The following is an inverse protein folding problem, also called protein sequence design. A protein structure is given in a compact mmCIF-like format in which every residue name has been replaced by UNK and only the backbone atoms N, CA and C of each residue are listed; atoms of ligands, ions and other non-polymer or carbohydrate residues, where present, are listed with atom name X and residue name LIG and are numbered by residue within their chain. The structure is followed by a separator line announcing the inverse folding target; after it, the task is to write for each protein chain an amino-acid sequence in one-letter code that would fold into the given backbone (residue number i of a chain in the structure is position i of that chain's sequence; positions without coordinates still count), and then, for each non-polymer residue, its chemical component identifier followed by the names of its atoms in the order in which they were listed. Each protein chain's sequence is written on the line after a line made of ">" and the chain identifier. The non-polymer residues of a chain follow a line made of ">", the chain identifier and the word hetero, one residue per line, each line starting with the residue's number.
data_IF_291835006537
#
_entry.id   IF_291835006537
#
_cell.length_a   1.000
_cell.length_b   1.000
_cell.length_c   1.000
_cell.angle_alpha   90.00
_cell.angle_beta   90.00
_cell.angle_gamma   90.00
#
_symmetry.space_group_name_H-M   'P 1'
#
loop_
_entity.id
_entity.type
_entity.pdbx_description
1 polymer ?
#
# COMPACT_ATOMS: atom_id res chain seq x y z
N UNK A 1 6.58 2.10 9.43
CA UNK A 1 6.88 2.15 7.76
C UNK A 1 8.14 1.29 7.02
N UNK A 2 7.99 0.91 5.78
CA UNK A 2 8.89 -0.23 5.31
C UNK A 2 9.39 0.13 4.12
N UNK A 3 10.88 0.64 3.46
CA UNK A 3 10.63 0.91 2.51
C UNK A 3 12.27 0.90 2.04
N UNK A 4 12.87 1.61 1.17
CA UNK A 4 14.35 1.70 0.79
C UNK A 4 14.69 3.06 1.06
N UNK A 5 14.20 4.11 1.82
CA UNK A 5 14.39 5.54 1.57
C UNK A 5 13.41 6.17 2.24
N UNK A 6 13.69 7.37 2.31
CA UNK A 6 12.66 8.07 2.90
C UNK A 6 11.28 8.37 2.57
N UNK A 7 10.19 8.55 3.28
CA UNK A 7 8.21 7.94 2.34
C UNK A 7 8.38 9.57 1.66
N UNK A 8 8.62 10.65 1.53
CA UNK A 8 8.64 11.39 0.93
C UNK A 8 9.52 11.73 -0.54
N UNK A 9 10.08 10.61 -0.83
CA UNK A 9 11.32 10.13 -2.03
C UNK A 9 10.93 8.69 -2.79
N UNK A 10 10.36 8.09 -1.66
CA UNK A 10 10.40 6.37 -1.87
C UNK A 10 9.06 6.17 -1.68
N UNK A 11 8.77 4.85 -2.38
CA UNK A 11 7.89 4.03 -1.77
C UNK A 11 7.75 3.53 -0.67
N UNK A 12 6.71 3.36 0.36
CA UNK A 12 6.89 2.41 2.11
C UNK A 12 5.35 2.02 1.99
N UNK A 13 5.68 0.84 2.48
CA UNK A 13 4.46 0.15 3.16
C UNK A 13 4.41 0.42 4.16
N UNK A 14 3.27 1.05 4.88
CA UNK A 14 2.87 0.78 6.41
C UNK A 14 2.16 -0.49 6.61
N UNK A 15 2.48 -0.71 8.00
CA UNK A 15 2.43 -1.96 8.66
C UNK A 15 1.21 -1.47 9.58
N UNK A 16 0.55 -2.32 9.95
CA UNK A 16 -1.06 -1.82 10.81
C UNK A 16 -0.72 -3.20 11.65
N UNK A 17 -0.81 -3.55 13.18
CA UNK A 17 -0.80 -4.40 13.76
C UNK A 17 -2.42 -3.90 14.45
N UNK A 18 -2.96 -5.01 14.20
CA UNK A 18 -4.41 -4.51 14.85
C UNK A 18 -5.10 -5.79 16.13
N UNK A 19 -4.66 -5.12 17.11
CA UNK A 19 -5.39 -5.94 18.84
C UNK A 19 -6.45 -6.70 18.41
N UNK A 20 -5.83 -8.08 18.58
CA UNK A 20 -6.63 -8.99 18.90
C UNK A 20 -7.34 -9.38 17.46
N UNK A 21 -6.61 -9.33 16.54
CA UNK A 21 -7.02 -9.62 15.23
C UNK A 21 -5.90 -10.80 15.22
N UNK A 22 -6.18 -12.25 15.28
CA UNK A 22 -5.16 -13.47 14.71
C UNK A 22 -4.53 -13.43 13.71
N UNK A 23 -5.62 -13.34 12.30
CA UNK A 23 -5.13 -13.65 10.60
C UNK A 23 -6.00 -13.17 10.34
N UNK A 24 -5.92 -12.99 9.03
CA UNK A 24 -6.87 -12.14 7.65
C UNK A 24 -7.22 -13.10 6.78
N UNK A 25 -8.45 -13.03 6.29
CA UNK A 25 -8.34 -13.95 4.99
C UNK A 25 -8.66 -12.95 3.77
N UNK A 26 -7.38 -13.60 2.81
CA UNK A 26 -6.91 -12.87 1.53
C UNK A 26 -8.29 -13.14 0.74
N UNK A 27 -8.40 -11.65 0.06
CA UNK A 27 -9.24 -11.69 -1.31
C UNK A 27 -8.23 -11.95 -2.39
N UNK A 28 -8.49 -11.32 -3.52
CA UNK A 28 -8.19 -11.44 -4.56
C UNK A 28 -7.78 -10.15 -4.85
N UNK A 29 -7.96 -9.14 -4.44
CA UNK A 29 -7.93 -7.68 -4.42
C UNK A 29 -6.08 -7.33 -4.79
N UNK A 30 -5.49 -7.63 -3.76
CA UNK A 30 -4.36 -7.30 -3.84
C UNK A 30 -3.26 -8.95 -4.34
N UNK A 31 -2.79 -8.31 -5.01
CA UNK A 31 -1.61 -9.54 -6.34
C UNK A 31 -0.38 -9.47 -5.67
N UNK A 32 0.28 -8.09 -5.30
CA UNK A 32 1.82 -8.45 -4.91
C UNK A 32 2.22 -6.98 -4.86
N UNK A 33 3.45 -7.25 -4.27
CA UNK A 33 4.76 -5.86 -4.89
C UNK A 33 5.68 -6.43 -5.27
N UNK A 34 6.62 -5.68 -6.56
CA UNK A 34 7.13 -6.17 -7.59
C UNK A 34 8.91 -5.05 -7.22
N UNK A 35 9.92 -6.01 -6.49
CA UNK A 35 11.14 -5.09 -6.20
C UNK A 35 12.11 -5.58 -7.35
N UNK A 36 12.83 -5.00 -7.76
CA UNK A 36 14.03 -4.86 -8.53
C UNK A 36 14.96 -4.52 -7.98
N UNK A 37 15.58 -5.86 -7.25
CA UNK A 37 17.07 -5.95 -6.56
C UNK A 37 17.47 -7.68 -6.27
N UNK A 38 19.16 -7.24 -6.95
CA UNK A 38 19.58 -8.52 -6.93
C UNK A 38 20.22 -9.00 -5.38
N UNK A 39 20.33 -7.61 -4.61
CA UNK A 39 20.79 -8.02 -3.54
C UNK A 39 19.36 -8.41 -2.61
N UNK A 40 18.04 -8.11 -2.81
CA UNK A 40 16.79 -8.45 -2.24
C UNK A 40 17.16 -10.06 -2.30
N UNK A 41 17.10 -10.73 -3.65
CA UNK A 41 17.24 -11.81 -4.10
C UNK A 41 18.04 -12.58 -2.91
N UNK A 42 19.37 -12.04 -2.96
CA UNK A 42 20.38 -12.73 -2.56
C UNK A 42 19.82 -12.52 -0.96
N UNK A 43 19.21 -11.97 -0.19
CA UNK A 43 19.56 -11.54 1.38
C UNK A 43 17.68 -12.39 1.48
N UNK A 44 17.37 -12.96 0.46
CA UNK A 44 16.19 -13.44 0.61
C UNK A 44 16.27 -15.36 0.83
N UNK A 45 17.68 -15.63 0.00
CA UNK A 45 17.89 -16.64 -0.14
C UNK A 45 19.07 -16.79 1.10
N UNK A 46 19.76 -15.89 1.65
CA UNK A 46 20.50 -16.18 2.78
C UNK A 46 19.87 -16.41 4.27
N UNK A 47 18.54 -15.97 4.34
CA UNK A 47 17.37 -15.86 4.99
C UNK A 47 16.77 -16.95 5.48
N UNK A 48 17.10 -17.96 4.30
CA UNK A 48 16.63 -19.12 3.93
C UNK A 48 14.65 -19.17 3.49
N UNK A 49 14.76 -18.08 2.91
CA UNK A 49 13.38 -17.99 2.11
C UNK A 49 13.18 -18.70 1.59
N UNK A 50 11.87 -19.30 0.69
CA UNK A 50 11.25 -20.40 -0.21
C UNK A 50 11.26 -19.28 -1.35
N UNK A 51 12.02 -18.94 -2.14
CA UNK A 51 11.68 -18.46 -3.72
C UNK A 51 11.36 -19.11 -4.47
N UNK A 52 9.79 -19.36 -5.12
CA UNK A 52 9.31 -19.48 -6.29
C UNK A 52 9.63 -19.03 -7.52
N UNK A 53 10.36 -19.57 -9.17
CA UNK A 53 10.69 -19.39 -9.64
C UNK A 53 9.00 -18.77 -10.56
N UNK A 54 9.23 -17.60 -10.75
CA UNK A 54 7.78 -17.09 -11.69
C UNK A 54 7.97 -17.25 -13.06
N UNK A 55 9.52 -16.74 -13.57
CA UNK A 55 10.25 -16.40 -14.85
C UNK A 55 11.45 -16.37 -14.53
N UNK A 56 12.04 -16.25 -15.47
CA UNK A 56 13.85 -16.28 -16.22
C UNK A 56 14.07 -14.83 -15.09
N UNK A 57 14.71 -15.22 -13.92
CA UNK A 57 15.13 -13.86 -13.13
C UNK A 57 14.40 -13.18 -12.66
N UNK A 58 12.98 -13.61 -12.56
CA UNK A 58 11.58 -13.17 -11.21
C UNK A 58 11.43 -14.34 -9.98
N UNK A 59 11.48 -13.84 -9.27
CA UNK A 59 10.53 -15.07 -7.90
C UNK A 59 9.58 -14.56 -6.89
N UNK A 60 8.80 -15.01 -6.50
CA UNK A 60 8.07 -14.76 -5.95
C UNK A 60 8.08 -15.83 -4.70
N UNK A 61 8.36 -14.22 -3.06
CA UNK A 61 8.15 -14.71 -1.71
C UNK A 61 7.26 -14.76 -1.29
N UNK A 62 6.67 -15.39 -0.49
CA UNK A 62 5.64 -15.29 0.67
C UNK A 62 6.08 -14.72 1.97
N UNK A 63 4.98 -13.12 2.15
CA UNK A 63 5.20 -12.81 3.87
C UNK A 63 4.13 -13.81 4.57
N UNK A 64 4.72 -13.51 5.86
CA UNK A 64 3.90 -13.91 6.64
C UNK A 64 2.59 -13.12 7.00
N UNK A 65 1.51 -14.00 6.81
CA UNK A 65 -0.01 -13.62 6.30
C UNK A 65 -0.37 -13.93 5.31
N UNK A 66 0.67 -14.44 4.37
CA UNK A 66 0.10 -14.82 2.65
C UNK A 66 0.89 -13.85 1.78
N UNK A 67 0.89 -12.71 2.22
CA UNK A 67 0.97 -11.62 0.74
C UNK A 67 2.32 -12.02 0.03
N UNK A 68 2.34 -11.32 -1.12
CA UNK A 68 3.05 -12.15 -2.25
C UNK A 68 4.58 -10.73 -2.32
N UNK A 69 5.73 -11.08 -2.67
CA UNK A 69 6.44 -10.02 -3.32
C UNK A 69 7.60 -10.96 -4.53
N UNK A 70 7.16 -10.00 -5.28
CA UNK A 70 8.02 -10.46 -6.42
C UNK A 70 9.54 -9.80 -6.56
N UNK A 71 10.79 -10.65 -6.31
CA UNK A 71 11.67 -10.38 -6.67
C UNK A 71 12.76 -9.99 -7.89
N UNK A 72 13.07 -9.48 -8.58
CA UNK A 72 13.40 -9.46 -10.03
C UNK A 72 14.91 -9.27 -9.90
N UNK A 73 15.89 -10.32 -10.04
CA UNK A 73 17.16 -10.38 -10.14
C UNK A 73 17.80 -9.56 -11.08
N UNK A 74 17.93 -8.49 -10.61
CA UNK A 74 18.26 -7.41 -12.13
C UNK A 74 19.50 -6.27 -11.13
N UNK A 75 19.88 -5.65 -10.78
CA UNK A 75 20.80 -4.41 -10.34
C UNK A 75 19.42 -3.35 -9.73
N UNK A 76 19.64 -3.01 -8.81
CA UNK A 76 18.33 -1.84 -8.36
C UNK A 76 18.41 -0.74 -9.12
N UNK A 77 17.57 -0.01 -9.57
CA UNK A 77 17.15 1.38 -10.66
C UNK A 77 17.82 2.32 -9.74
N UNK A 78 18.54 3.65 -9.97
CA UNK A 78 18.65 4.72 -9.64
C UNK A 78 17.58 5.66 -8.74
N UNK A 79 16.77 5.13 -9.01
CA UNK A 79 15.73 5.53 -8.08
C UNK A 79 15.34 4.44 -7.09
N UNK A 80 13.60 4.51 -6.74
CA UNK A 80 13.25 3.57 -5.90
C UNK A 80 13.33 1.90 -6.27
N UNK A 81 13.71 1.17 -5.47
CA UNK A 81 13.68 -0.78 -5.72
C UNK A 81 12.11 -1.12 -6.32
N UNK A 82 11.38 -0.57 -5.99
CA UNK A 82 9.78 -0.92 -5.71
C UNK A 82 9.28 -0.51 -7.00
N UNK A 83 9.04 -1.65 -7.69
CA UNK A 83 8.96 -1.42 -9.60
C UNK A 83 6.92 -1.14 -9.69
N UNK A 84 6.33 -1.65 -8.76
CA UNK A 84 4.90 -1.55 -9.11
C UNK A 84 4.24 -2.27 -7.72
N UNK A 85 3.09 -2.03 -7.46
CA UNK A 85 1.88 -2.57 -6.93
C UNK A 85 0.83 -3.05 -8.09
N UNK A 86 0.36 -4.26 -7.72
CA UNK A 86 -0.44 -5.00 -8.54
C UNK A 86 -1.79 -4.97 -7.25
N UNK A 87 -3.05 -4.43 -8.12
CA UNK A 87 -4.34 -5.07 -7.78
C UNK A 87 -5.04 -6.14 -9.07
N UNK A 88 -6.13 -6.59 -8.53
CA UNK A 88 -7.17 -7.26 -9.13
C UNK A 88 -8.04 -6.80 -9.16
N UNK A 89 -8.34 -6.48 -10.29
CA UNK A 89 -9.71 -5.57 -11.20
C UNK A 89 -11.16 -6.99 -11.70
N UNK A 90 -12.19 -6.55 -11.04
CA UNK A 90 -13.52 -6.92 -12.02
C UNK A 90 -13.60 -6.91 -13.82
N UNK A 91 -13.04 -5.75 -14.30
CA UNK A 91 -13.22 -4.78 -15.93
C UNK A 91 -11.90 -4.00 -15.53
N UNK A 92 -10.93 -3.80 -16.17
CA UNK A 92 -9.64 -4.03 -16.75
C UNK A 92 -10.40 -2.08 -17.14
N UNK A 93 -11.31 -2.34 -18.26
CA UNK A 93 -11.29 -1.18 -18.51
C UNK A 93 -11.86 -0.32 -18.02
N UNK A 94 -12.98 -0.33 -17.25
CA UNK A 94 -13.30 0.57 -16.47
C UNK A 94 -12.48 1.13 -15.32
N UNK A 95 -12.16 0.20 -14.40
CA UNK A 95 -10.49 0.80 -13.98
C UNK A 95 -9.60 1.33 -14.69
N UNK A 96 -9.01 1.48 -15.90
CA UNK A 96 -7.93 2.08 -16.67
C UNK A 96 -8.80 3.76 -16.75
N UNK A 97 -10.02 3.47 -17.22
CA UNK A 97 -10.48 4.85 -16.98
C UNK A 97 -10.61 5.60 -15.95
N UNK A 98 -10.67 4.61 -15.26
CA UNK A 98 -11.01 5.59 -13.72
C UNK A 98 -9.89 6.20 -13.47
N UNK A 99 -8.81 5.42 -13.16
CA UNK A 99 -7.22 5.62 -13.04
C UNK A 99 -6.78 6.72 -13.90
N UNK A 100 -7.13 6.57 -14.60
CA UNK A 100 -6.47 7.92 -15.80
C UNK A 100 -7.36 9.46 -16.14
N UNK A 101 -8.60 8.76 -16.44
CA UNK A 101 -9.58 9.87 -16.54
C UNK A 101 -9.96 10.70 -15.37
N UNK A 102 -10.06 9.85 -14.19
CA UNK A 102 -10.38 10.56 -12.58
C UNK A 102 -9.05 11.02 -12.19
N UNK A 103 -8.17 9.81 -11.92
CA UNK A 103 -6.78 9.90 -10.86
C UNK A 103 -5.95 10.75 -11.61
N UNK A 104 -5.87 10.69 -13.10
CA UNK A 104 -4.71 11.38 -13.98
C UNK A 104 -3.74 10.82 -14.14
N UNK A 105 -3.55 9.61 -13.88
CA UNK A 105 -2.29 8.18 -14.25
C UNK A 105 -2.34 8.33 -15.81
N UNK A 106 -0.82 8.21 -15.98
CA UNK A 106 -0.51 8.01 -17.51
C UNK A 106 -0.62 6.79 -17.44
N UNK A 107 -1.35 6.22 -18.49
CA UNK A 107 -1.41 4.52 -19.09
C UNK A 107 0.00 4.53 -20.28
N UNK A 108 0.94 3.40 -19.30
CA UNK A 108 2.33 2.72 -19.92
C UNK A 108 2.26 2.17 -20.66
N UNK A 109 1.31 1.18 -20.30
CA UNK A 109 1.27 -0.23 -20.91
C UNK A 109 0.25 -1.26 -20.78
N UNK A 110 -0.72 -1.29 -21.64
CA UNK A 110 -1.76 -2.29 -21.82
C UNK A 110 -1.64 -3.51 -22.66
N UNK A 111 -2.37 -4.62 -22.32
CA UNK A 111 -3.16 -5.93 -22.54
C UNK A 111 -4.61 -6.41 -22.43
N UNK A 112 -4.91 -7.22 -22.94
CA UNK A 112 -5.97 -7.76 -22.90
C UNK A 112 -6.23 -7.99 -21.39
N UNK A 113 -5.41 -8.52 -20.49
CA UNK A 113 -5.28 -8.95 -19.14
C UNK A 113 -4.82 -8.27 -17.99
N UNK A 114 -4.10 -6.93 -18.39
CA UNK A 114 -3.06 -6.11 -17.74
C UNK A 114 -3.19 -4.66 -17.82
N UNK A 115 -2.78 -3.79 -17.01
CA UNK A 115 -2.81 -2.22 -17.45
C UNK A 115 -1.36 -1.74 -16.98
N UNK A 116 -0.49 -1.21 -17.08
CA UNK A 116 0.32 -0.33 -16.25
C UNK A 116 0.28 0.97 -16.45
N UNK A 117 -0.01 1.72 -15.19
CA UNK A 117 -0.42 3.17 -14.44
C UNK A 117 0.79 3.56 -14.08
N UNK A 118 0.67 4.94 -14.25
CA UNK A 118 1.62 5.53 -12.86
C UNK A 118 1.31 7.25 -12.90
N UNK A 119 2.01 8.26 -11.85
CA UNK A 119 2.06 9.66 -11.96
C UNK A 119 3.03 10.39 -12.48
N UNK A 120 4.28 9.05 -13.18
CA UNK A 120 5.43 9.70 -13.29
C UNK A 120 6.66 8.76 -13.81
N UNK A 121 7.61 8.64 -14.58
CA UNK A 121 8.57 7.41 -14.52
C UNK A 121 9.55 7.05 -13.33
N UNK A 122 9.75 7.88 -12.50
CA UNK A 122 11.03 7.16 -11.69
C UNK A 122 9.46 6.95 -10.39
N UNK A 123 8.38 6.80 -10.71
CA UNK A 123 7.73 6.48 -9.15
C UNK A 123 7.32 4.99 -9.17
N UNK A 124 7.14 4.43 -8.16
CA UNK A 124 5.98 3.19 -8.26
C UNK A 124 5.20 2.80 -9.46
N UNK A 125 4.74 2.32 -10.05
CA UNK A 125 3.89 1.74 -10.62
C UNK A 125 2.45 0.88 -9.93
N UNK A 126 0.93 1.23 -10.65
CA UNK A 126 0.12 0.39 -10.03
C UNK A 126 -0.09 -0.62 -11.39
N UNK A 127 -0.26 -1.52 -11.40
CA UNK A 127 -0.46 -2.98 -12.28
C UNK A 127 -2.04 -3.30 -11.92
N UNK A 128 -3.05 -2.88 -13.03
CA UNK A 128 -4.61 -3.32 -12.67
C UNK A 128 -4.77 -4.82 -13.85
N UNK A 129 -4.50 -5.82 -12.50
CA UNK A 129 -5.02 -6.80 -13.36
C UNK A 129 -6.40 -7.69 -13.60
N UNK A 130 -7.17 -8.24 -14.51
CA UNK A 130 -8.35 -8.59 -14.99
C UNK A 130 -8.51 -10.30 -14.31
N UNK A 131 -9.34 -10.06 -13.31
CA UNK A 131 -9.42 -11.53 -12.13
C UNK A 131 -10.58 -12.79 -12.89
N UNK A 132 -10.98 -11.62 -14.19
CA UNK A 132 -12.37 -12.44 -14.89
C UNK A 132 -13.81 -12.58 -14.05
N UNK A 133 -13.65 -11.82 -13.07
CA UNK A 133 -15.20 -11.98 -12.03
C UNK A 133 -15.07 -10.62 -11.10
N UNK A 134 -15.93 -11.29 -10.30
CA UNK A 134 -15.65 -10.20 -9.05
C UNK A 134 -14.67 -9.96 -8.17
N UNK A 135 -14.32 -8.74 -7.88
CA UNK A 135 -13.02 -8.98 -6.53
C UNK A 135 -13.80 -8.88 -5.35
N UNK A 136 -13.12 -9.61 -4.35
CA UNK A 136 -13.57 -9.97 -2.93
C UNK A 136 -12.27 -9.36 -2.08
N UNK A 137 -12.34 -8.69 -1.47
CA UNK A 137 -11.59 -7.89 -0.13
C UNK A 137 -11.17 -9.37 1.24
N UNK A 138 -12.31 -9.81 1.10
CA UNK A 138 -12.20 -10.62 2.63
C UNK A 138 -12.33 -9.54 3.49
N UNK A 139 -11.51 -10.30 4.86
CA UNK A 139 -10.95 -9.74 5.37
C UNK A 139 -9.79 -8.89 5.63
N UNK A 140 -8.65 -9.18 4.83
CA UNK A 140 -7.40 -8.55 4.39
C UNK A 140 -8.08 -6.80 4.37
N UNK A 141 -7.44 -5.91 4.57
CA UNK A 141 -7.29 -4.29 4.17
C UNK A 141 -6.65 -3.65 3.99
N UNK A 142 -6.53 -2.89 2.73
CA UNK A 142 -5.11 -2.05 2.82
C UNK A 142 -5.89 -1.32 1.55
N UNK A 143 -4.62 0.62 1.71
CA UNK A 143 -5.30 1.54 0.81
C UNK A 143 -3.82 1.66 0.41
N UNK A 144 -3.97 2.16 -0.87
CA UNK A 144 -2.59 2.95 -1.33
C UNK A 144 -3.15 4.76 -0.87
N UNK A 145 -2.03 5.49 -0.72
CA UNK A 145 -1.86 6.53 -0.58
C UNK A 145 -1.10 7.23 -1.57
N UNK A 146 -1.18 8.20 -1.84
CA UNK A 146 -0.51 9.67 -2.76
C UNK A 146 -0.42 10.90 -2.28
N UNK A 147 0.90 11.31 -2.07
CA UNK A 147 0.62 12.74 -1.90
C UNK A 147 0.35 13.48 -3.04
N UNK A 148 -0.10 14.92 -3.16
CA UNK A 148 -0.24 15.45 -4.32
C UNK A 148 -0.34 16.94 -3.71
N UNK A 149 -0.15 17.95 -4.26
CA UNK A 149 -0.32 19.56 -3.91
C UNK A 149 -1.84 19.82 -3.57
N UNK A 150 -1.87 20.19 -2.11
CA UNK A 150 -2.94 20.35 -0.77
C UNK A 150 -3.91 20.90 -1.96
N UNK A 151 -3.53 22.12 -2.82
CA UNK A 151 -4.58 22.70 -3.19
C UNK A 151 -5.50 21.68 -4.80
N UNK A 152 -5.31 20.19 -4.85
CA UNK A 152 -5.66 19.91 -5.68
C UNK A 152 -6.69 18.77 -5.05
N UNK A 153 -7.09 18.73 -3.81
CA UNK A 153 -7.91 17.40 -2.96
C UNK A 153 -9.31 18.45 -3.02
N UNK A 154 -9.55 19.38 -3.33
CA UNK A 154 -11.05 19.68 -3.13
C UNK A 154 -11.53 19.60 -4.54
N UNK A 155 -10.75 19.78 -6.08
CA UNK A 155 -10.86 19.48 -6.89
C UNK A 155 -11.13 18.01 -7.25
N UNK A 156 -10.12 17.50 -7.11
CA UNK A 156 -10.49 15.31 -6.68
C UNK A 156 -11.89 15.29 -6.11
N UNK A 157 -12.47 15.73 -4.81
CA UNK A 157 -13.33 15.50 -4.06
C UNK A 157 -14.09 16.13 -5.05
N UNK A 158 -14.70 17.16 -5.98
CA UNK A 158 -15.27 17.85 -6.65
C UNK A 158 -15.69 17.03 -8.09
N UNK A 159 -14.26 16.59 -8.76
CA UNK A 159 -14.57 15.65 -9.88
C UNK A 159 -15.43 14.27 -9.38
N UNK A 160 -14.90 13.53 -8.58
CA UNK A 160 -15.04 12.27 -7.98
C UNK A 160 -17.00 12.40 -7.56
N UNK A 161 -17.49 13.67 -7.13
CA UNK A 161 -18.94 13.74 -6.62
C UNK A 161 -19.60 13.97 -8.27
N UNK A 162 -19.25 14.43 -8.67
CA UNK A 162 -19.93 14.93 -10.40
C UNK A 162 -20.09 13.76 -10.87
N UNK A 163 -19.01 12.96 -11.20
CA UNK A 163 -18.67 11.48 -11.64
C UNK A 163 -19.09 10.56 -11.20
N UNK A 164 -20.23 10.79 -9.88
CA UNK A 164 -20.76 9.93 -9.57
C UNK A 164 -20.09 8.75 -8.99
N UNK A 165 -18.60 8.93 -8.63
CA UNK A 165 -17.52 8.12 -7.86
C UNK A 165 -17.84 7.75 -6.25
N UNK A 166 -17.20 6.53 -5.73
CA UNK A 166 -17.62 6.03 -4.56
C UNK A 166 -16.37 7.35 -3.88
N UNK A 167 -16.84 8.23 -2.60
CA UNK A 167 -15.91 8.64 -1.97
C UNK A 167 -16.64 8.35 -0.39
N UNK A 168 -15.02 7.50 -0.21
CA UNK A 168 -15.04 7.05 1.18
C UNK A 168 -15.06 7.56 2.52
N UNK A 169 -14.13 8.86 2.50
CA UNK A 169 -14.08 9.84 3.73
C UNK A 169 -13.99 11.53 2.37
N UNK A 170 -14.67 12.13 2.47
CA UNK A 170 -14.79 13.33 2.08
C UNK A 170 -13.66 14.38 2.44
N UNK A 171 -13.02 15.41 1.84
CA UNK A 171 -12.13 16.15 2.65
C UNK A 171 -12.13 16.31 3.76
N UNK A 172 -11.38 16.19 4.48
CA UNK A 172 -10.96 16.70 5.84
C UNK A 172 -9.32 16.46 6.67
N UNK A 173 -9.51 17.51 7.46
CA UNK A 173 -8.37 17.96 8.50
C UNK A 173 -8.15 16.14 9.25
N UNK A 174 -6.59 15.93 8.97
CA UNK A 174 -6.19 15.04 10.10
C UNK A 174 -5.27 15.72 11.05
N UNK A 175 -5.61 15.83 12.38
CA UNK A 175 -4.48 16.35 13.31
C UNK A 175 -3.69 15.26 13.96
N UNK A 176 -2.33 15.37 13.82
CA UNK A 176 -1.48 14.48 14.51
C UNK A 176 -1.08 15.38 15.44
N UNK A 177 -1.45 14.89 16.73
CA UNK A 177 -0.63 15.35 18.11
C UNK A 177 0.99 15.52 18.35
N UNK A 178 0.95 16.87 18.05
CA UNK A 178 2.67 17.40 18.00
C UNK A 178 3.32 17.67 16.71
N UNK A 179 2.64 17.23 15.59
CA UNK A 179 2.92 17.26 14.75
C UNK A 179 2.14 17.74 13.47
N UNK A 180 2.10 18.29 12.05
CA UNK A 180 1.34 18.29 11.09
C UNK A 180 0.23 17.91 11.15
N UNK A 181 -0.98 19.09 11.08
CA UNK A 181 -2.19 18.43 10.44
C UNK A 181 -2.20 18.42 8.94
N UNK A 182 -2.34 17.32 8.20
CA UNK A 182 -2.55 16.59 7.34
C UNK A 182 -4.15 16.84 6.59
N UNK A 183 -4.47 16.90 5.01
CA UNK A 183 -5.77 17.01 4.31
C UNK A 183 -5.79 15.78 3.75
N UNK A 184 -6.95 14.65 3.86
CA UNK A 184 -6.68 14.23 2.69
C UNK A 184 -8.49 14.06 2.39
N UNK A 185 -8.04 13.20 1.37
CA UNK A 185 -9.54 12.66 0.72
C UNK A 185 -9.73 11.21 0.47
N UNK A 186 -10.68 10.60 0.95
CA UNK A 186 -10.66 9.48 0.42
C UNK A 186 -11.47 8.21 -0.46
N UNK A 187 -11.07 7.90 -1.69
CA UNK A 187 -11.87 7.51 -2.47
C UNK A 187 -12.26 5.62 -2.47
N UNK A 188 -13.23 5.31 -2.88
CA UNK A 188 -13.04 3.94 -3.36
C UNK A 188 -12.66 3.85 -4.79
N UNK A 189 -12.14 2.68 -5.63
CA UNK A 189 -12.37 2.63 -7.17
C UNK A 189 -13.53 1.63 -7.17
N UNK A 190 -13.33 1.73 -8.94
CA UNK A 190 -14.67 0.88 -9.45
C UNK A 190 -14.56 -0.72 -8.92
N UNK A 191 -13.53 -1.12 -7.98
CA UNK A 191 -13.78 -2.48 -7.48
C UNK A 191 -13.75 -2.74 -5.54
N UNK A 192 -13.68 -1.43 -5.49
CA UNK A 192 -13.49 -1.15 -4.00
C UNK A 192 -12.20 -1.13 -3.64
N UNK A 193 -11.39 -0.84 -4.03
CA UNK A 193 -9.77 -0.44 -3.55
C UNK A 193 -9.47 1.09 -3.08
N UNK A 194 -9.65 0.79 -2.01
CA UNK A 194 -9.31 2.01 -0.85
C UNK A 194 -8.29 2.80 -1.65
N UNK A 195 -8.39 4.24 -1.77
CA UNK A 195 -7.32 5.43 -1.86
C UNK A 195 -7.48 6.17 -1.65
N UNK A 196 -6.01 7.00 -1.06
CA UNK A 196 -5.92 7.98 -0.30
C UNK A 196 -5.40 9.12 -1.20
N UNK A 197 -5.86 10.09 -1.37
CA UNK A 197 -4.65 11.66 -1.51
C UNK A 197 -4.27 12.49 -0.41
N UNK A 198 -3.20 12.44 -0.17
CA UNK A 198 -2.79 13.60 1.30
C UNK A 198 -2.09 14.55 0.33
N UNK A 199 -2.43 15.85 1.23
CA UNK A 199 -1.61 17.06 1.11
C UNK A 199 -0.35 17.14 1.24
N UNK A 200 0.88 17.21 0.13
CA UNK A 200 2.16 17.26 -0.09
C UNK A 200 2.82 17.97 0.98
N UNK A 201 2.43 19.40 1.36
CA UNK A 201 3.23 19.90 2.12
C UNK A 201 3.08 19.75 3.24
N UNK A 202 2.00 19.30 3.96
CA UNK A 202 2.06 18.84 5.35
C UNK A 202 2.81 17.31 5.85
N UNK A 203 2.34 16.61 4.77
CA UNK A 203 2.79 15.41 4.91
C UNK A 203 4.46 15.24 4.61
N UNK A 204 4.87 15.98 4.12
CA UNK A 204 6.46 16.02 3.56
C UNK A 204 7.54 16.27 5.18
N UNK A 205 6.27 17.38 6.20
CA UNK A 205 6.85 17.45 7.11
C UNK A 205 6.32 16.46 8.17
N UNK A 206 5.00 15.54 8.35
CA UNK A 206 5.17 14.28 8.97
C UNK A 206 6.18 13.22 8.67
N UNK A 207 6.77 13.03 6.94
CA UNK A 207 7.29 11.85 6.70
C UNK A 207 8.96 12.35 6.93
N UNK A 208 9.38 12.99 7.95
CA UNK A 208 10.83 13.22 7.86
C UNK A 208 11.09 11.76 8.89
N UNK A 209 12.50 11.38 8.23
CA UNK A 209 13.23 10.64 8.79
C UNK A 209 13.42 10.93 10.58
N UNK A 210 13.22 10.35 10.77
CA UNK A 210 14.14 10.51 12.94
C UNK A 210 15.04 10.04 12.58
N UNK A 211 16.31 10.07 13.20
CA UNK A 211 17.59 9.45 13.25
C UNK A 211 17.88 8.98 14.19
N UNK A 212 17.01 8.47 15.32
CA UNK A 212 16.49 7.67 16.13
C UNK A 212 15.44 6.82 16.07
N UNK A 213 15.29 6.75 14.76
CA UNK A 213 13.82 5.69 14.22
C UNK A 213 14.12 4.27 15.01
N UNK A 214 15.35 3.84 14.66
CA UNK A 214 15.96 2.19 15.02
C UNK A 214 15.94 1.96 16.51
N UNK A 215 16.53 3.16 17.11
CA UNK A 215 16.60 2.89 19.09
C UNK A 215 15.45 3.19 19.25
N UNK A 216 14.79 3.48 18.35
CA UNK A 216 13.01 3.98 19.64
C UNK A 216 12.12 2.63 18.89
N UNK A 217 12.44 2.14 17.55
CA UNK A 217 11.52 0.93 17.71
C UNK A 217 12.07 0.07 18.62
N UNK A 218 13.53 -0.71 18.76
CA UNK A 218 14.07 -1.43 19.86
C UNK A 218 13.70 -0.82 21.28
N UNK A 219 13.40 0.31 21.67
CA UNK A 219 13.30 0.28 22.67
C UNK A 219 11.75 -0.31 23.16
N UNK A 220 10.53 0.30 22.00
CA UNK A 220 9.22 0.03 21.78
C UNK A 220 8.88 -1.28 22.07
N UNK A 221 9.69 -2.23 20.58
CA UNK A 221 9.64 -3.81 21.07
C UNK A 221 9.95 -4.20 22.56
N UNK A 222 11.12 -4.01 23.28
CA UNK A 222 11.88 -4.09 24.56
C UNK A 222 10.48 -3.85 25.63
N UNK A 223 9.87 -2.82 25.36
CA UNK A 223 8.54 -2.74 26.26
C UNK A 223 7.11 -2.61 25.86
N UNK A 224 6.95 -3.55 24.79
CA UNK A 224 6.04 -3.97 24.67
C UNK A 224 5.38 -4.85 25.68
N UNK A 225 4.26 -4.54 25.93
CA UNK A 225 3.19 -5.47 27.00
C UNK A 225 1.89 -6.34 26.04
N UNK A 226 1.94 -6.13 24.89
CA UNK A 226 0.58 -6.75 23.77
C UNK A 226 0.07 -8.28 24.15
N UNK A 227 0.94 -9.17 25.05
CA UNK A 227 0.79 -10.67 25.83
C UNK A 227 0.04 -10.43 27.11
N UNK A 228 -0.06 -9.40 27.50
CA UNK A 228 -0.71 -9.17 29.14
C UNK A 228 -2.16 -8.10 28.66
N UNK A 229 -2.07 -7.64 27.71
CA UNK A 229 -3.46 -6.64 26.89
C UNK A 229 -4.03 -8.42 26.75
N UNK A 230 -3.51 -8.63 25.72
CA UNK A 230 -4.68 -10.09 25.29
C UNK A 230 -4.91 -10.98 26.79
N UNK A 231 -4.24 -11.33 27.40
CA UNK A 231 -4.40 -12.11 28.43
C UNK A 231 -5.63 -11.60 29.42
N UNK A 232 -5.57 -10.11 29.53
CA UNK A 232 -6.90 -9.14 30.02
C UNK A 232 -7.72 -9.19 29.06
N UNK A 233 -7.91 -9.24 27.89
CA UNK A 233 -9.08 -9.33 26.90
C UNK A 233 -9.72 -10.57 27.23
N UNK A 234 -8.90 -11.95 27.44
CA UNK A 234 -9.20 -13.32 27.15
C UNK A 234 -9.69 -13.05 28.31
N UNK A 235 -9.75 -13.10 29.45
CA UNK A 235 -9.79 -13.25 30.62
C UNK A 235 -11.10 -12.11 31.11
N UNK A 236 -11.48 -11.20 30.31
CA UNK A 236 -12.89 -10.09 30.51
C UNK A 236 -13.96 -10.95 29.27
N UNK A 237 -13.64 -11.50 28.13
CA UNK A 237 -14.33 -12.99 27.63
C UNK A 237 -15.03 -13.70 28.15
N UNK A 238 -14.23 -14.46 28.85
CA UNK A 238 -14.69 -15.58 29.73
C UNK A 238 -15.38 -15.68 31.20
N UNK A 239 -14.70 -14.26 31.42
CA UNK A 239 -16.30 -13.55 32.33
C UNK A 239 -17.56 -12.74 32.26
N UNK A 240 -17.95 -13.02 30.98
CA UNK A 240 -19.49 -12.43 30.57
C UNK A 240 -19.78 -13.63 30.21
N UNK A 241 -20.95 -14.08 31.20
CA UNK A 241 -22.14 -14.95 30.76
C UNK A 241 -22.74 -15.16 29.78
#
# INVERSE_FOLDING_TARGET
>A
MVGFGAEDSHFVMELTYNYGVKSYDLGNDFLGITIQSSEAVANARKAGLTLASVSEGEYSVEAPGGYRFYLVDKAAPSGDPVQKVALGVSNLQKSVDYWTKLCGMTLYEQSPKSALLGFGNGQCKLELQDQGGAVDHKTAFGRIAFACPREQLPGIEAVSKEGGHTILTPLVSLDTPGKATVEVVILGDPDGHEICFVGDEAFQELSQMDPKADSLLDEAIAADKSDEWFAKKQAKKAAKP
#
